data_IF_059933148077
#
_entry.id   IF_059933148077
#
_cell.length_a   1.000
_cell.length_b   1.000
_cell.length_c   1.000
_cell.angle_alpha   90.00
_cell.angle_beta   90.00
_cell.angle_gamma   90.00
#
_symmetry.space_group_name_H-M   'P 1'
#
loop_
_entity.id
_entity.type
_entity.pdbx_description
1 polymer ?
#
# COMPACT_ATOMS: atom_id res chain seq x y z
N UNK A 1 -8.00 -21.11 -0.72
CA UNK A 1 -6.67 -20.39 -0.17
C UNK A 1 -6.44 -21.21 1.41
N UNK A 2 -5.04 -21.68 1.01
CA UNK A 2 -4.05 -21.87 2.26
C UNK A 2 -4.29 -21.03 3.56
N UNK A 3 -4.20 -20.88 4.79
CA UNK A 3 -3.78 -20.50 6.00
C UNK A 3 -2.27 -19.67 5.84
N UNK A 4 -1.00 -20.39 4.96
CA UNK A 4 -0.16 -19.44 4.54
C UNK A 4 -0.48 -18.31 3.46
N UNK A 5 -1.50 -18.61 2.51
CA UNK A 5 -1.55 -17.50 1.95
C UNK A 5 -2.41 -16.12 2.29
N UNK A 6 -3.68 -16.61 3.13
CA UNK A 6 -3.87 -15.42 3.72
C UNK A 6 -3.40 -14.84 4.69
N UNK A 7 -2.59 -14.86 5.13
CA UNK A 7 -1.33 -14.61 6.43
C UNK A 7 -0.31 -13.53 5.55
N UNK A 8 0.07 -14.44 3.74
CA UNK A 8 0.82 -13.33 3.33
C UNK A 8 -0.18 -12.10 2.62
N UNK A 9 -1.12 -11.93 2.76
CA UNK A 9 -2.45 -11.21 2.17
C UNK A 9 -2.21 -10.33 3.20
N UNK A 10 -2.78 -10.58 4.39
CA UNK A 10 -2.89 -9.51 5.26
C UNK A 10 -1.71 -9.04 5.86
N UNK A 11 -0.50 -9.35 5.36
CA UNK A 11 0.71 -9.38 5.76
C UNK A 11 1.01 -8.16 4.70
N UNK A 12 0.71 -8.46 3.24
CA UNK A 12 0.85 -7.16 1.86
C UNK A 12 -0.07 -5.85 2.61
N UNK A 13 -1.13 -6.83 2.84
CA UNK A 13 -2.74 -5.15 2.86
C UNK A 13 -1.79 -4.25 4.33
N UNK A 14 -1.58 -4.92 4.90
CA UNK A 14 -0.77 -4.29 6.70
C UNK A 14 0.03 -3.08 5.87
N UNK A 15 1.07 -4.08 5.27
CA UNK A 15 2.49 -2.98 4.58
C UNK A 15 1.56 -1.95 3.82
N UNK A 16 1.09 -2.23 3.17
CA UNK A 16 0.34 -1.39 1.47
C UNK A 16 -0.07 0.08 2.73
N UNK A 17 -0.92 -0.29 3.58
CA UNK A 17 -1.73 1.14 4.50
C UNK A 17 -0.56 1.69 4.92
N UNK A 18 0.34 1.04 6.00
CA UNK A 18 1.57 2.06 6.49
C UNK A 18 2.06 2.45 5.61
N UNK A 19 2.65 2.14 4.23
CA UNK A 19 2.96 2.81 3.30
C UNK A 19 2.39 4.46 2.59
N UNK A 20 1.33 4.27 2.70
CA UNK A 20 -0.17 4.97 2.41
C UNK A 20 -0.47 5.88 3.45
N UNK A 21 -0.06 5.36 4.57
CA UNK A 21 -0.11 6.45 5.60
C UNK A 21 1.00 7.20 5.85
N UNK A 22 2.28 6.62 5.92
CA UNK A 22 3.32 7.24 5.18
C UNK A 22 3.39 8.14 4.44
N UNK A 23 3.12 8.04 3.44
CA UNK A 23 3.52 9.23 2.19
C UNK A 23 2.61 9.90 2.27
N UNK A 24 1.45 9.93 2.82
CA UNK A 24 0.18 10.83 3.42
C UNK A 24 0.49 11.84 3.71
N UNK A 25 1.14 11.05 4.82
CA UNK A 25 1.62 12.30 6.18
C UNK A 25 3.21 13.16 5.37
N UNK A 26 3.77 12.35 4.61
CA UNK A 26 5.10 13.11 4.27
C UNK A 26 4.23 14.13 3.42
N UNK A 27 3.49 14.20 2.43
CA UNK A 27 3.00 14.83 1.42
C UNK A 27 2.73 15.92 2.06
N UNK A 28 1.08 15.64 3.10
CA UNK A 28 0.57 16.88 4.14
C UNK A 28 1.56 17.73 4.65
N UNK A 29 2.95 16.94 4.94
CA UNK A 29 4.29 17.85 5.58
C UNK A 29 4.90 19.05 4.60
N UNK A 30 5.22 18.06 3.72
CA UNK A 30 5.58 19.53 2.27
C UNK A 30 4.47 19.98 1.89
N UNK A 31 3.58 20.20 2.25
CA UNK A 31 2.40 20.93 1.98
C UNK A 31 1.20 20.81 1.59
N UNK A 32 0.98 19.42 0.78
CA UNK A 32 0.48 19.11 0.13
C UNK A 32 -1.48 19.36 0.80
N UNK A 33 -2.62 19.61 0.21
CA UNK A 33 -3.59 20.13 0.46
C UNK A 33 -4.36 18.69 1.23
N UNK A 34 -5.03 18.66 2.14
CA UNK A 34 -5.38 17.21 2.83
C UNK A 34 -5.65 16.70 2.10
N UNK A 35 -7.06 16.50 1.18
CA UNK A 35 -7.22 16.07 -0.10
C UNK A 35 -6.26 15.49 -1.16
N UNK A 36 -5.26 15.75 -1.15
CA UNK A 36 -4.07 15.64 -2.14
C UNK A 36 -3.32 14.93 -1.53
N UNK A 37 -3.08 15.21 -0.35
CA UNK A 37 -1.84 14.57 0.94
C UNK A 37 -2.79 12.62 0.93
N UNK A 38 -4.27 12.72 1.06
CA UNK A 38 -4.72 11.34 1.08
C UNK A 38 -4.83 10.66 -0.02
N UNK A 39 -4.91 11.25 -1.28
CA UNK A 39 -4.37 10.67 -2.51
C UNK A 39 -3.18 9.81 -3.16
N UNK A 40 -2.35 10.78 -2.66
CA UNK A 40 -0.68 10.09 -2.68
C UNK A 40 -0.72 9.36 -1.66
N UNK A 41 -1.51 8.85 -0.26
CA UNK A 41 -1.54 7.79 0.24
C UNK A 41 -2.05 6.80 -0.17
N UNK A 42 -3.42 7.19 -1.05
CA UNK A 42 -4.11 6.15 -1.16
C UNK A 42 -3.73 5.57 -2.87
N UNK A 43 -3.26 5.83 -3.39
CA UNK A 43 -2.38 5.97 -4.59
C UNK A 43 -1.19 4.64 -4.07
N UNK A 44 -0.11 5.53 -3.26
CA UNK A 44 1.14 4.29 -2.89
C UNK A 44 0.79 3.01 -2.33
N UNK A 45 -0.33 2.86 -1.31
CA UNK A 45 -1.08 1.99 -0.98
C UNK A 45 -1.37 1.01 -2.08
N UNK A 46 -2.51 1.51 -3.44
CA UNK A 46 -2.80 0.64 -4.29
C UNK A 46 -1.74 0.41 -5.33
N UNK A 47 -0.43 1.08 -5.62
CA UNK A 47 0.35 0.68 -6.04
C UNK A 47 1.62 -0.34 -5.49
N UNK A 48 1.53 -0.59 -3.87
CA UNK A 48 2.41 -1.30 -3.10
C UNK A 48 1.41 -2.98 -3.19
N UNK A 49 -0.02 -3.28 -3.23
CA UNK A 49 -0.50 -3.73 -3.55
C UNK A 49 -0.66 -4.41 -4.85
N UNK A 50 -0.68 -3.71 -5.76
CA UNK A 50 -0.78 -3.94 -7.55
C UNK A 50 0.94 -4.51 -7.27
N UNK A 51 2.15 -4.33 -6.77
CA UNK A 51 3.75 -4.82 -6.53
C UNK A 51 3.37 -6.31 -6.28
N UNK A 52 2.41 -6.38 -5.11
CA UNK A 52 2.75 -7.48 -4.46
C UNK A 52 1.50 -9.00 -5.24
N UNK A 53 0.84 -8.29 -6.05
CA UNK A 53 -0.19 -9.13 -6.65
C UNK A 53 0.42 -9.65 -8.07
N UNK A 54 1.41 -8.29 -8.54
CA UNK A 54 2.50 -8.87 -9.96
C UNK A 54 3.44 -9.66 -9.71
N UNK A 55 3.86 -9.59 -8.19
CA UNK A 55 5.25 -10.32 -7.58
C UNK A 55 4.65 -11.57 -7.49
N UNK A 56 3.43 -12.15 -6.55
CA UNK A 56 2.74 -13.31 -7.07
C UNK A 56 2.71 -14.11 -8.71
N UNK A 57 2.27 -13.13 -9.13
CA UNK A 57 2.02 -13.98 -10.91
C UNK A 57 3.09 -14.06 -11.43
N UNK A 58 4.11 -13.50 -11.09
CA UNK A 58 5.56 -13.74 -11.79
C UNK A 58 6.22 -14.96 -10.81
N UNK A 59 6.01 -14.85 -10.02
CA UNK A 59 7.05 -16.49 -8.87
C UNK A 59 6.26 -17.38 -8.59
N UNK A 60 4.94 -17.92 -9.45
CA UNK A 60 3.63 -18.83 -9.09
C UNK A 60 3.91 -19.80 -10.10
#
# INVERSE_FOLDING_TARGET
MTQQQLLALLLALSVALHLGCAAAFVAWREGARPGAALLIGGSTAGAAGSLYLTAISAYR
#
